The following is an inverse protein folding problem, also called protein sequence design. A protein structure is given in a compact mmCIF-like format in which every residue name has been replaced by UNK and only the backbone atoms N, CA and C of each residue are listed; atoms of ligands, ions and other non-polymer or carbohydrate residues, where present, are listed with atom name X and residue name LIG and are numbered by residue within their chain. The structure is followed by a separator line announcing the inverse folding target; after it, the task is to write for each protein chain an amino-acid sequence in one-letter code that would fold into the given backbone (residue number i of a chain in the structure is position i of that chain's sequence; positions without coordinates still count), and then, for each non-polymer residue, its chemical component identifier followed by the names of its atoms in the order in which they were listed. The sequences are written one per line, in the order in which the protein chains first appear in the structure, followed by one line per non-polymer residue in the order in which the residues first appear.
data_IF_545069724838
#
_entry.id   IF_545069724838
#
_cell.length_a   1.000
_cell.length_b   1.000
_cell.length_c   1.000
_cell.angle_alpha   90.00
_cell.angle_beta   90.00
_cell.angle_gamma   90.00
#
_symmetry.space_group_name_H-M   'P 1'
#
loop_
_entity.id
_entity.type
_entity.pdbx_description
1 polymer ?
#
# COMPACT_ATOMS: atom_id res chain seq x y z
N UNK A 1 -8.62 33.15 -3.08
CA UNK A 1 -9.29 31.90 -1.98
C UNK A 1 -8.04 30.75 -2.22
N UNK A 2 -7.55 30.56 -0.87
CA UNK A 2 -6.78 29.88 -0.99
C UNK A 2 -7.25 27.81 -0.79
N UNK A 3 -7.99 27.10 -2.23
CA UNK A 3 -8.38 25.84 -2.03
C UNK A 3 -7.16 24.88 -1.80
N UNK A 4 -7.95 24.71 0.13
CA UNK A 4 -6.97 23.60 0.22
C UNK A 4 -8.00 22.03 0.11
N UNK A 5 -7.59 21.51 -0.72
CA UNK A 5 -7.87 19.92 -1.31
C UNK A 5 -7.82 19.39 0.00
N UNK A 6 -8.72 19.08 0.81
CA UNK A 6 -8.71 18.14 2.07
C UNK A 6 -9.01 16.42 1.28
N UNK A 7 -7.77 15.79 0.50
CA UNK A 7 -7.98 14.57 -0.18
C UNK A 7 -8.95 14.12 1.14
N UNK A 8 -10.01 13.53 1.08
CA UNK A 8 -10.50 12.24 2.21
C UNK A 8 -10.38 11.04 1.55
N UNK A 9 -9.18 10.40 2.21
CA UNK A 9 -9.16 9.21 2.28
C UNK A 9 -10.08 8.27 3.33
N UNK A 10 -10.92 8.42 2.10
CA UNK A 10 -12.08 7.31 2.75
C UNK A 10 -12.11 6.10 1.87
N UNK A 11 -12.08 5.17 2.86
CA UNK A 11 -11.65 3.80 2.18
C UNK A 11 -10.28 3.46 1.56
N UNK A 12 -9.30 3.93 1.95
CA UNK A 12 -7.88 3.37 1.55
C UNK A 12 -7.77 3.22 0.04
N UNK A 13 -8.21 3.61 -0.75
CA UNK A 13 -7.81 3.80 -2.48
C UNK A 13 -7.06 5.18 -2.57
N UNK A 14 -5.82 5.30 -2.92
CA UNK A 14 -5.64 6.43 -3.71
C UNK A 14 -5.82 6.01 -5.12
N UNK A 15 -6.88 6.52 -5.67
CA UNK A 15 -7.07 6.84 -7.25
C UNK A 15 -6.66 7.29 -8.08
N UNK A 16 -6.00 6.86 -8.72
CA UNK A 16 -4.99 6.81 -9.78
C UNK A 16 -5.52 8.07 -10.98
N UNK A 17 -4.52 9.39 -11.30
CA UNK A 17 -4.53 10.19 -12.29
C UNK A 17 -5.71 9.65 -13.36
N UNK A 18 -6.62 10.12 -13.58
CA UNK A 18 -6.87 10.29 -14.97
C UNK A 18 -6.18 11.70 -15.65
N UNK A 19 -5.09 11.48 -16.27
CA UNK A 19 -4.59 12.53 -16.77
C UNK A 19 -5.88 12.52 -18.19
N UNK A 20 -6.64 13.42 -17.89
CA UNK A 20 -7.30 13.79 -19.63
C UNK A 20 -6.70 14.94 -19.92
N UNK A 21 -5.88 14.51 -21.14
CA UNK A 21 -5.33 15.51 -21.97
C UNK A 21 -6.06 15.90 -23.10
N UNK A 22 -6.75 17.71 -22.68
CA UNK A 22 -7.49 18.17 -23.88
C UNK A 22 -6.88 18.39 -24.84
N UNK A 23 -7.14 17.47 -26.51
CA UNK A 23 -6.34 18.40 -27.63
C UNK A 23 -7.98 18.69 -28.32
N UNK A 24 -7.77 20.01 -28.21
CA UNK A 24 -8.63 20.45 -29.13
C UNK A 24 -8.22 20.22 -30.66
N UNK A 25 -9.09 19.89 -31.65
CA UNK A 25 -9.25 19.54 -32.94
C UNK A 25 -10.58 19.47 -33.68
N UNK A 26 -10.66 20.73 -34.28
CA UNK A 26 -12.07 20.84 -34.99
C UNK A 26 -11.52 20.15 -36.84
N UNK A 27 -13.03 19.56 -36.71
CA UNK A 27 -12.82 19.40 -38.71
C UNK A 27 -14.35 19.55 -39.10
N UNK A 28 -14.85 20.44 -39.49
CA UNK A 28 -15.99 21.00 -40.86
C UNK A 28 -16.63 19.72 -41.32
N UNK A 29 -18.10 20.68 -41.16
CA UNK A 29 -19.52 20.19 -41.91
C UNK A 29 -19.68 19.91 -43.47
N UNK A 30 -20.67 18.78 -44.03
CA UNK A 30 -20.84 18.90 -45.19
C UNK A 30 -22.58 18.70 -44.68
N UNK A 31 -23.15 19.18 -45.69
CA UNK A 31 -25.05 19.42 -45.62
C UNK A 31 -25.41 18.03 -46.37
N UNK A 32 -26.66 18.32 -46.81
CA UNK A 32 -27.79 17.18 -46.48
C UNK A 32 -28.50 16.50 -47.67
N UNK A 33 -28.91 15.67 -47.72
CA UNK A 33 -30.05 14.87 -48.14
C UNK A 33 -29.53 13.77 -49.17
N UNK A 34 -29.76 13.06 -48.94
CA UNK A 34 -31.53 12.18 -49.69
C UNK A 34 -31.87 10.91 -48.82
N UNK A 35 -33.48 9.76 -49.16
CA UNK A 35 -33.68 8.79 -48.41
C UNK A 35 -33.66 7.52 -49.82
N UNK A 36 -33.45 6.49 -48.70
CA UNK A 36 -34.06 4.80 -49.09
C UNK A 36 -34.02 3.72 -48.12
N UNK A 37 -34.93 3.39 -47.04
CA UNK A 37 -35.43 1.93 -46.89
C UNK A 37 -34.07 0.96 -46.83
N UNK A 38 -33.97 0.57 -45.99
CA UNK A 38 -34.13 -0.81 -45.29
C UNK A 38 -33.84 -1.34 -43.95
N UNK A 39 -34.57 -1.96 -43.13
CA UNK A 39 -34.83 -2.44 -41.87
C UNK A 39 -33.94 -2.77 -40.69
N UNK A 40 -33.87 -2.31 -39.74
CA UNK A 40 -33.58 -2.94 -38.82
C UNK A 40 -33.82 -1.96 -37.26
N UNK A 41 -35.20 -2.44 -36.94
CA UNK A 41 -35.72 -1.92 -35.39
C UNK A 41 -35.06 -1.72 -34.58
N UNK A 42 -34.26 -0.67 -34.08
CA UNK A 42 -33.57 -0.65 -32.90
C UNK A 42 -34.44 -0.06 -32.13
N UNK A 43 -34.54 -0.85 -31.04
CA UNK A 43 -34.35 -0.12 -29.21
C UNK A 43 -34.70 -0.89 -28.37
N UNK A 44 -33.37 -0.37 -27.23
CA UNK A 44 -34.00 -0.93 -25.49
C UNK A 44 -33.09 -1.80 -25.00
N UNK A 45 -32.47 -1.59 -24.82
CA UNK A 45 -31.58 -1.91 -22.95
C UNK A 45 -31.89 -3.19 -22.83
N UNK A 46 -30.86 -4.02 -22.17
CA UNK A 46 -29.89 -4.23 -21.03
C UNK A 46 -28.89 -4.47 -21.07
N UNK A 47 -28.02 -3.75 -20.58
CA UNK A 47 -26.50 -3.51 -20.60
C UNK A 47 -26.56 -4.08 -19.31
N UNK A 48 -25.86 -5.83 -19.66
CA UNK A 48 -25.22 -6.50 -18.75
C UNK A 48 -24.31 -6.18 -18.03
N UNK A 49 -24.79 -5.24 -16.94
CA UNK A 49 -23.92 -4.38 -15.55
C UNK A 49 -23.29 -5.82 -15.42
N UNK A 50 -22.24 -6.70 -16.35
CA UNK A 50 -21.37 -7.30 -15.49
C UNK A 50 -19.68 -6.40 -14.68
N UNK A 51 -20.58 -6.38 -12.50
CA UNK A 51 -20.12 -5.60 -12.13
C UNK A 51 -18.54 -5.88 -11.91
N UNK A 52 -17.64 -5.67 -12.32
CA UNK A 52 -16.19 -6.29 -11.88
C UNK A 52 -15.90 -5.88 -10.55
N UNK A 53 -16.64 -7.17 -9.95
CA UNK A 53 -15.68 -7.21 -8.58
C UNK A 53 -13.97 -6.73 -8.68
N UNK A 54 -13.80 -5.33 -8.74
CA UNK A 54 -11.73 -5.18 -8.83
C UNK A 54 -11.76 -5.74 -7.47
N UNK A 55 -11.39 -6.32 -6.93
CA UNK A 55 -10.87 -7.00 -5.83
C UNK A 55 -9.65 -5.77 -5.31
N UNK A 56 -9.99 -5.48 -4.07
CA UNK A 56 -8.75 -4.27 -3.41
C UNK A 56 -7.44 -4.95 -3.32
N UNK A 57 -6.62 -4.40 -4.87
CA UNK A 57 -5.24 -4.37 -4.51
C UNK A 57 -4.25 -3.73 -3.54
N UNK A 58 -4.02 -4.67 -2.35
CA UNK A 58 -2.97 -4.38 -1.18
C UNK A 58 -2.10 -4.42 -2.12
N UNK A 59 -1.51 -3.18 -1.16
CA UNK A 59 0.21 -2.50 -1.83
C UNK A 59 0.81 -4.36 -1.11
N UNK A 60 2.08 -4.39 -1.85
CA UNK A 60 2.96 -5.61 -1.41
C UNK A 60 3.78 -5.08 -0.20
N UNK A 61 3.91 -4.11 0.42
CA UNK A 61 4.74 -3.65 1.23
C UNK A 61 4.33 -2.26 2.05
N UNK A 62 4.85 -1.39 2.84
CA UNK A 62 5.26 -0.02 2.98
C UNK A 62 5.44 0.81 2.22
N UNK A 63 6.39 0.31 1.15
CA UNK A 63 7.07 0.99 0.41
C UNK A 63 6.33 1.64 -0.84
N UNK A 64 5.41 0.61 -1.05
CA UNK A 64 4.16 0.49 -2.05
C UNK A 64 3.11 1.46 -1.69
N UNK A 65 3.12 1.41 -0.05
CA UNK A 65 1.97 2.40 0.80
C UNK A 65 2.64 3.60 0.70
N UNK A 66 3.91 3.95 0.68
CA UNK A 66 4.18 5.38 0.53
C UNK A 66 4.31 6.11 -0.27
N UNK A 67 4.41 5.17 -1.85
CA UNK A 67 4.70 5.81 -3.43
C UNK A 67 2.84 5.90 -3.57
N UNK A 68 2.19 5.36 -3.29
CA UNK A 68 0.72 5.33 -3.52
C UNK A 68 0.33 6.95 -3.03
N UNK A 69 0.80 7.32 -2.00
CA UNK A 69 0.03 8.81 -1.70
C UNK A 69 1.19 9.98 -1.90
N UNK A 70 0.27 11.03 -2.72
CA UNK A 70 1.07 11.89 -3.01
C UNK A 70 1.64 13.26 -1.48
N UNK A 71 0.92 13.03 -0.52
CA UNK A 71 1.79 13.40 0.53
C UNK A 71 1.89 12.60 1.57
N UNK A 72 3.01 12.41 1.80
CA UNK A 72 4.17 11.52 2.35
C UNK A 72 3.27 10.82 3.66
N UNK A 73 2.75 9.83 4.14
CA UNK A 73 2.11 9.33 4.71
C UNK A 73 2.09 9.25 5.70
N UNK A 74 1.75 9.70 7.09
CA UNK A 74 1.68 10.18 8.17
C UNK A 74 2.36 8.21 8.73
N UNK A 75 3.42 7.64 9.66
CA UNK A 75 3.50 6.78 10.20
C UNK A 75 2.18 6.23 10.86
N UNK A 76 1.89 5.30 10.56
CA UNK A 76 0.95 4.00 10.76
C UNK A 76 0.86 2.69 10.56
N UNK A 77 -0.49 2.16 10.49
CA UNK A 77 -0.57 0.98 10.32
C UNK A 77 -1.50 0.94 9.25
N UNK A 78 -1.07 0.07 8.40
CA UNK A 78 -1.45 -0.35 6.96
C UNK A 78 -1.44 -1.78 7.32
N UNK A 79 -2.45 -2.00 6.05
CA UNK A 79 -3.23 -3.33 5.17
C UNK A 79 -2.35 -3.56 3.94
N UNK A 80 -1.41 -4.92 4.00
CA UNK A 80 -0.96 -5.04 2.77
C UNK A 80 -0.40 -6.48 2.13
N UNK A 81 -0.46 -6.95 1.30
CA UNK A 81 -0.53 -8.37 0.26
C UNK A 81 0.40 -8.47 -0.05
N UNK A 82 1.71 -9.03 0.36
CA UNK A 82 2.82 -9.66 -0.65
C UNK A 82 2.60 -10.97 -1.10
N UNK A 83 3.57 -11.05 -2.06
CA UNK A 83 3.42 -11.97 -3.62
C UNK A 83 3.58 -13.19 -2.65
N UNK A 84 2.19 -14.39 -3.21
CA UNK A 84 2.52 -15.50 -2.14
C UNK A 84 1.40 -15.73 -0.88
N UNK A 85 1.40 -14.65 -0.14
CA UNK A 85 0.51 -14.35 0.92
C UNK A 85 -0.69 -14.96 0.47
N UNK A 86 -1.15 -15.53 1.28
CA UNK A 86 -2.56 -16.39 0.83
C UNK A 86 -3.82 -15.09 1.23
N UNK A 87 -3.91 -14.37 2.73
CA UNK A 87 -4.59 -13.36 2.77
C UNK A 87 -3.66 -12.13 3.07
N UNK A 88 -4.45 -10.89 3.05
CA UNK A 88 -3.43 -9.60 3.50
C UNK A 88 -3.68 -9.25 5.14
N UNK A 89 -2.75 -8.62 5.69
CA UNK A 89 -2.46 -8.81 6.90
C UNK A 89 -1.86 -6.96 6.72
N UNK A 90 -1.91 -6.77 8.37
CA UNK A 90 -1.70 -5.29 9.04
C UNK A 90 0.06 -5.52 9.28
N UNK A 91 0.72 -4.44 8.93
CA UNK A 91 1.92 -3.84 9.02
C UNK A 91 1.93 -2.50 9.81
N UNK A 92 3.09 -2.10 10.94
CA UNK A 92 3.54 -0.82 11.17
C UNK A 92 4.42 -0.52 9.61
N UNK A 93 4.09 0.54 9.27
CA UNK A 93 4.63 1.34 8.23
C UNK A 93 5.50 2.75 8.77
N UNK A 94 6.97 2.69 8.77
CA UNK A 94 7.14 3.85 9.61
C UNK A 94 8.11 4.97 8.37
N UNK A 95 7.13 5.76 8.20
CA UNK A 95 7.51 7.10 6.94
C UNK A 95 8.23 8.12 6.94
N UNK A 96 8.61 7.98 8.33
CA UNK A 96 9.01 9.40 8.48
C UNK A 96 10.85 8.94 9.12
N UNK A 97 11.38 8.01 8.39
CA UNK A 97 13.10 8.15 8.74
C UNK A 97 13.46 7.41 7.47
N UNK A 98 14.45 7.97 7.24
CA UNK A 98 15.12 7.67 5.64
C UNK A 98 14.81 7.31 4.51
N UNK A 99 13.47 8.51 4.34
CA UNK A 99 12.64 8.82 3.02
C UNK A 99 11.71 7.38 3.07
N UNK A 100 11.18 7.34 3.71
CA UNK A 100 9.97 6.60 4.10
C UNK A 100 9.60 5.50 3.48
N UNK A 101 8.24 4.45 3.91
CA UNK A 101 8.90 2.83 3.29
C UNK A 101 8.75 1.89 4.11
N UNK A 102 9.30 1.99 5.11
CA UNK A 102 9.72 0.89 6.30
C UNK A 102 8.94 -0.02 6.61
N UNK A 103 8.91 -1.17 6.35
CA UNK A 103 7.90 -2.26 6.69
C UNK A 103 8.26 -3.04 7.97
N UNK A 104 8.50 -2.57 9.47
CA UNK A 104 8.44 -2.61 10.32
C UNK A 104 8.38 -4.26 11.19
N UNK A 105 8.71 -4.78 11.51
CA UNK A 105 8.66 -6.42 11.56
C UNK A 105 8.33 -6.57 13.34
N UNK A 106 9.82 -5.65 13.76
CA UNK A 106 9.74 -5.95 15.16
C UNK A 106 9.96 -4.63 16.09
N UNK A 107 9.85 -4.19 16.71
CA UNK A 107 9.68 -3.14 17.25
C UNK A 107 9.84 -3.29 19.34
N UNK A 108 10.65 -2.54 20.11
CA UNK A 108 10.86 -2.60 21.46
C UNK A 108 10.70 -1.05 21.82
N UNK A 109 10.23 -1.09 23.02
CA UNK A 109 10.44 0.45 24.23
C UNK A 109 10.75 0.66 25.23
N UNK A 110 9.28 -0.49 26.15
CA UNK A 110 9.20 -0.66 27.65
C UNK A 110 9.10 -1.82 28.09
N UNK A 111 9.30 -3.11 27.38
CA UNK A 111 8.97 -3.95 27.59
C UNK A 111 7.41 -4.56 28.18
N UNK A 112 6.66 -3.96 27.72
CA UNK A 112 5.62 -4.15 28.14
C UNK A 112 4.66 -5.64 27.15
N UNK A 113 5.63 -6.71 26.26
CA UNK A 113 5.41 -7.12 25.97
C UNK A 113 6.24 -8.15 25.82
N UNK A 114 6.07 -10.24 26.42
CA UNK A 114 6.90 -10.67 26.41
C UNK A 114 7.22 -11.68 25.50
N UNK A 115 8.60 -11.49 25.65
CA UNK A 115 9.19 -12.19 23.89
C UNK A 115 9.86 -13.26 24.32
N UNK A 116 9.85 -13.62 26.10
CA UNK A 116 9.56 -15.37 25.90
C UNK A 116 8.90 -16.36 25.88
N UNK A 117 8.74 -16.71 24.10
CA UNK A 117 7.79 -17.37 23.56
C UNK A 117 8.01 -18.40 23.08
N UNK A 118 7.17 -18.83 22.68
CA UNK A 118 7.53 -20.97 21.46
C UNK A 118 7.41 -20.31 20.42
N UNK A 119 7.95 -21.51 19.81
CA UNK A 119 8.33 -21.21 18.68
C UNK A 119 6.93 -21.16 17.54
N UNK A 120 5.96 -21.63 17.99
CA UNK A 120 4.14 -21.20 17.03
C UNK A 120 4.03 -19.59 17.26
N UNK A 121 4.34 -18.97 18.25
CA UNK A 121 4.00 -17.58 19.08
C UNK A 121 5.08 -16.87 18.00
N UNK A 122 6.24 -17.29 17.27
CA UNK A 122 7.31 -16.26 16.65
C UNK A 122 6.89 -16.50 15.25
N UNK A 123 6.30 -17.75 15.32
CA UNK A 123 5.67 -17.74 13.60
C UNK A 123 4.46 -17.52 13.08
N UNK A 124 3.39 -17.06 14.40
CA UNK A 124 1.99 -16.35 13.73
C UNK A 124 2.19 -14.92 13.85
N UNK A 125 3.53 -14.66 14.91
CA UNK A 125 3.38 -13.21 15.47
C UNK A 125 2.54 -12.92 16.96
N UNK A 126 3.28 -11.92 17.46
CA UNK A 126 2.87 -11.34 19.12
C UNK A 126 2.94 -9.94 19.18
N UNK A 127 2.19 -9.23 19.92
CA UNK A 127 2.35 -8.20 20.80
C UNK A 127 1.36 -7.30 19.91
N UNK A 128 1.79 -5.99 20.11
CA UNK A 128 1.06 -4.23 19.21
C UNK A 128 1.56 -3.66 18.35
N UNK A 129 1.03 -3.76 17.35
CA UNK A 129 1.43 -3.28 16.01
C UNK A 129 1.91 -1.87 16.17
N UNK A 130 0.64 -0.88 17.44
CA UNK A 130 1.18 0.04 17.84
C UNK A 130 2.45 0.96 18.73
N UNK A 131 2.76 -0.60 19.25
CA UNK A 131 3.69 -0.56 20.18
C UNK A 131 4.67 -1.13 20.15
N UNK A 132 4.59 -2.50 20.93
CA UNK A 132 5.64 -3.56 21.24
C UNK A 132 5.23 -4.54 20.01
N UNK A 133 5.95 -5.56 19.33
CA UNK A 133 5.55 -6.93 18.76
C UNK A 133 6.56 -7.22 17.94
N UNK A 134 6.00 -8.78 17.02
CA UNK A 134 7.00 -9.35 16.17
C UNK A 134 6.01 -9.78 15.42
N UNK A 135 5.99 -9.56 13.96
CA UNK A 135 4.97 -9.45 13.10
C UNK A 135 4.91 -10.65 12.67
N UNK A 136 5.57 -12.22 12.68
CA UNK A 136 5.92 -13.64 12.43
C UNK A 136 6.04 -13.90 11.40
N UNK A 137 7.21 -15.14 11.83
CA UNK A 137 7.82 -15.69 10.66
C UNK A 137 7.36 -16.30 9.20
N UNK A 138 6.37 -16.64 9.18
CA UNK A 138 5.41 -16.73 7.74
C UNK A 138 5.35 -15.71 7.45
N UNK A 139 4.62 -14.53 8.46
CA UNK A 139 4.81 -12.96 7.43
C UNK A 139 5.99 -12.56 6.63
N UNK A 140 6.97 -12.57 7.44
CA UNK A 140 8.40 -11.86 7.19
C UNK A 140 8.15 -13.13 6.14
N UNK A 141 8.60 -14.21 5.98
CA UNK A 141 8.92 -14.97 4.91
C UNK A 141 8.24 -14.65 3.41
N UNK A 142 7.06 -14.42 3.33
CA UNK A 142 6.28 -14.08 1.84
C UNK A 142 7.04 -12.05 1.98
N UNK A 143 7.19 -11.36 2.95
CA UNK A 143 7.89 -10.26 2.73
C UNK A 143 9.00 -10.24 1.99
N UNK A 144 9.87 -11.03 2.23
CA UNK A 144 11.31 -11.11 2.19
C UNK A 144 11.36 -11.77 0.69
N UNK A 145 10.46 -12.83 0.43
CA UNK A 145 10.71 -13.55 -0.63
C UNK A 145 10.43 -12.97 -1.90
N UNK A 146 9.65 -12.08 -1.68
CA UNK A 146 8.66 -10.90 -2.99
C UNK A 146 9.87 -10.56 -4.17
N UNK A 147 10.95 -10.14 -2.93
CA UNK A 147 12.15 -9.52 -4.36
C UNK A 147 12.77 -9.01 -2.64
N UNK A 148 14.14 -8.09 -3.81
CA UNK A 148 15.57 -8.07 -2.74
C UNK A 148 14.83 -6.71 -2.01
N UNK A 149 15.07 -7.01 -0.12
CA UNK A 149 14.92 -5.91 1.09
C UNK A 149 16.48 -5.45 1.54
N UNK A 150 15.94 -4.17 2.09
CA UNK A 150 17.24 -3.82 3.12
C UNK A 150 16.61 -3.94 4.79
N UNK A 151 17.34 -4.61 5.17
CA UNK A 151 17.30 -4.75 6.71
C UNK A 151 17.95 -3.54 7.76
N UNK A 152 17.06 -3.02 8.15
CA UNK A 152 17.69 -1.64 8.88
C UNK A 152 17.26 -2.52 10.55
N UNK A 153 18.34 -2.17 11.47
CA UNK A 153 18.05 -2.15 12.39
C UNK A 153 18.18 -1.19 13.59
N UNK A 154 17.74 -0.25 14.27
CA UNK A 154 17.78 0.87 15.28
C UNK A 154 17.88 0.35 16.56
N UNK A 155 19.06 0.82 16.99
CA UNK A 155 19.17 0.70 18.99
C UNK A 155 19.53 1.77 19.17
N UNK A 156 18.57 1.53 20.28
CA UNK A 156 19.24 3.06 21.64
C UNK A 156 19.58 3.02 22.89
N UNK A 157 20.31 3.44 23.16
CA UNK A 157 20.61 2.83 24.94
C UNK A 157 20.23 3.53 25.63
N UNK A 158 19.82 2.97 26.73
CA UNK A 158 18.91 3.28 28.10
C UNK A 158 19.45 4.65 28.46
N UNK A 159 20.83 5.03 28.14
CA UNK A 159 21.30 6.85 28.60
C UNK A 159 20.81 7.21 27.66
N UNK A 160 20.06 8.42 27.73
CA UNK A 160 19.65 9.35 26.21
C UNK A 160 21.01 9.70 25.43
N UNK A 161 22.02 10.23 26.88
CA UNK A 161 23.45 10.78 26.20
C UNK A 161 24.72 9.90 25.96
N UNK A 162 24.08 8.51 25.23
CA UNK A 162 24.62 7.77 24.69
C UNK A 162 24.78 7.07 23.23
N UNK A 163 25.18 7.40 22.79
CA UNK A 163 25.16 6.61 20.93
C UNK A 163 23.21 5.96 20.92
N UNK A 164 22.79 6.68 19.94
CA UNK A 164 21.59 5.68 18.49
C UNK A 164 22.55 4.93 17.49
N UNK A 165 22.29 3.88 17.79
CA UNK A 165 23.07 3.17 16.49
C UNK A 165 22.38 2.45 15.49
N UNK A 166 22.56 2.65 13.91
CA UNK A 166 21.70 2.16 13.37
C UNK A 166 22.85 1.12 12.21
N UNK A 167 22.44 0.03 11.57
CA UNK A 167 22.96 -0.94 10.59
C UNK A 167 21.94 -1.29 9.72
N UNK A 168 22.70 -0.99 8.55
CA UNK A 168 21.98 -1.69 7.47
C UNK A 168 22.46 -2.30 6.75
N UNK A 169 21.38 -3.38 5.88
CA UNK A 169 21.84 -4.71 5.24
C UNK A 169 21.15 -5.21 4.29
N UNK A 170 21.46 -5.20 3.20
CA UNK A 170 20.55 -5.94 1.91
C UNK A 170 20.44 -7.80 1.81
N UNK A 171 19.33 -7.49 2.15
CA UNK A 171 18.65 -9.23 2.24
C UNK A 171 18.41 -9.67 0.73
N UNK A 172 18.92 -10.33 -0.24
CA UNK A 172 18.99 -10.89 -1.50
C UNK A 172 18.11 -12.21 -1.23
N UNK A 173 17.29 -12.25 -2.28
CA UNK A 173 16.14 -13.39 -2.33
C UNK A 173 17.44 -14.29 -3.67
N UNK A 174 18.33 -15.36 -3.03
CA UNK A 174 19.02 -16.28 -4.01
C UNK A 174 17.90 -17.11 -4.76
#
# INVERSE_FOLDING_TARGET
MKLTLLCLCVFGVCLQRLDFTESSGQVNDLGPSEKISRNRQRRETESSSYFYYQEPQYPRDCKEVYEQCDDQTESGIFMIQPDGAPEPFNVHCNNSIDGGGWTVFQRRIDGAVDFYRRWDDYKDGFGFLQREFWLGNDKLSYITNQGDYELRIDLVSRNANTSSGSAMKSVNTE
#
